data_IF_490820022754
#
_entry.id   IF_490820022754
#
_cell.length_a   1.000
_cell.length_b   1.000
_cell.length_c   1.000
_cell.angle_alpha   90.00
_cell.angle_beta   90.00
_cell.angle_gamma   90.00
#
_symmetry.space_group_name_H-M   'P 1'
#
loop_
_entity.id
_entity.type
_entity.pdbx_description
1 polymer ?
#
# COMPACT_ATOMS: atom_id res chain seq x y z
N UNK A 1 0.13 17.96 -32.07
CA UNK A 1 -1.21 17.96 -32.21
C UNK A 1 -1.16 16.43 -33.06
N UNK A 2 -2.07 15.66 -32.33
CA UNK A 2 -2.23 14.18 -32.72
C UNK A 2 -3.22 14.01 -33.75
N UNK A 3 -3.00 13.59 -35.43
CA UNK A 3 -3.60 13.25 -36.36
C UNK A 3 -5.36 12.64 -36.19
N UNK A 4 -6.11 12.54 -37.10
CA UNK A 4 -7.44 11.31 -36.65
C UNK A 4 -6.97 9.85 -36.33
N UNK A 5 -6.11 9.83 -37.87
CA UNK A 5 -5.33 8.18 -37.56
C UNK A 5 -4.83 7.61 -36.67
N UNK A 6 -3.97 8.83 -35.73
CA UNK A 6 -3.35 8.55 -34.07
C UNK A 6 -4.11 8.28 -33.36
N UNK A 7 -5.67 9.55 -33.24
CA UNK A 7 -6.69 8.89 -32.64
C UNK A 7 -7.74 7.88 -32.76
N UNK A 8 -7.78 7.48 -34.15
CA UNK A 8 -8.77 6.12 -33.97
C UNK A 8 -7.69 4.74 -33.89
N UNK A 9 -6.57 4.71 -33.69
CA UNK A 9 -5.68 3.73 -33.84
C UNK A 9 -5.82 3.30 -31.92
N UNK A 10 -5.73 2.29 -31.55
CA UNK A 10 -5.11 2.39 -29.84
C UNK A 10 -4.23 2.79 -29.84
N UNK A 11 -4.58 4.16 -29.33
CA UNK A 11 -3.22 4.66 -29.18
C UNK A 11 -1.90 4.21 -28.11
N UNK A 12 -0.74 4.41 -27.87
CA UNK A 12 0.25 4.33 -27.20
C UNK A 12 0.02 4.51 -25.85
N UNK A 13 -1.00 5.79 -25.23
CA UNK A 13 -1.38 6.21 -23.98
C UNK A 13 -2.50 5.22 -23.59
N UNK A 14 -3.23 4.34 -24.03
CA UNK A 14 -4.16 3.37 -23.93
C UNK A 14 -3.32 2.07 -23.68
N UNK A 15 -2.33 1.52 -24.13
CA UNK A 15 -1.28 0.18 -23.91
C UNK A 15 -0.32 0.97 -22.65
N UNK A 16 0.45 2.17 -22.91
CA UNK A 16 1.04 2.42 -21.77
C UNK A 16 0.15 2.63 -20.52
N UNK A 17 -1.22 2.97 -20.40
CA UNK A 17 -1.93 2.92 -19.21
C UNK A 17 -2.51 1.40 -19.02
N UNK A 18 -2.86 0.46 -19.92
CA UNK A 18 -2.87 -0.81 -19.55
C UNK A 18 -1.99 -1.63 -19.02
N UNK A 19 -0.42 -1.03 -19.37
CA UNK A 19 0.76 -1.84 -19.38
C UNK A 19 0.49 -1.19 -17.27
N UNK A 20 0.59 0.14 -17.06
CA UNK A 20 0.73 0.77 -15.82
C UNK A 20 -0.39 -0.13 -14.81
N UNK A 21 -1.49 -0.63 -15.04
CA UNK A 21 -2.86 -1.39 -14.52
C UNK A 21 -2.42 -2.65 -14.25
N UNK A 22 -1.61 -3.08 -14.92
CA UNK A 22 -0.76 -4.53 -14.35
C UNK A 22 0.37 -4.75 -14.10
N UNK A 23 0.66 -3.68 -13.66
CA UNK A 23 1.31 -3.69 -12.40
C UNK A 23 0.58 -3.06 -10.83
N UNK A 24 -0.31 -2.89 -10.59
CA UNK A 24 -1.19 -2.78 -9.70
C UNK A 24 -2.52 -3.63 -9.83
N UNK A 25 -3.13 -4.47 -10.39
CA UNK A 25 -4.42 -4.76 -11.02
C UNK A 25 -5.31 -4.59 -9.88
N UNK A 26 -4.79 -4.86 -8.25
CA UNK A 26 -5.84 -4.25 -7.44
C UNK A 26 -6.31 -2.92 -7.54
N UNK A 27 -5.35 -2.06 -7.87
CA UNK A 27 -5.71 -0.86 -7.78
C UNK A 27 -6.12 0.08 -8.95
N UNK A 28 -6.69 -0.87 -10.00
CA UNK A 28 -6.59 -0.67 -11.40
C UNK A 28 -8.06 0.77 -11.37
N UNK A 29 -7.74 1.78 -11.50
CA UNK A 29 -8.63 3.34 -11.91
C UNK A 29 -8.40 3.98 -10.73
N UNK A 30 -7.66 3.51 -9.07
CA UNK A 30 -8.10 4.34 -8.33
C UNK A 30 -6.36 4.42 -7.65
N UNK A 31 -6.04 5.14 -6.88
CA UNK A 31 -4.89 5.71 -6.58
C UNK A 31 -4.92 4.74 -4.75
N UNK A 32 -5.85 4.59 -4.66
CA UNK A 32 -6.34 4.04 -3.43
C UNK A 32 -7.21 3.31 -3.02
N UNK A 33 -7.69 2.11 -2.49
CA UNK A 33 -8.32 1.33 -1.99
C UNK A 33 -8.71 0.97 -0.58
N UNK A 34 -10.23 0.85 0.33
CA UNK A 34 -10.27 0.41 1.16
C UNK A 34 -10.42 -0.86 1.47
N UNK A 35 -10.12 -1.76 2.26
CA UNK A 35 -9.32 -2.98 2.60
C UNK A 35 -9.87 -3.70 4.27
N UNK A 36 -10.21 -4.76 4.30
CA UNK A 36 -10.80 -5.36 5.33
C UNK A 36 -9.68 -6.44 5.84
N UNK A 37 -8.85 -6.26 6.52
CA UNK A 37 -8.06 -7.26 7.36
C UNK A 37 -8.46 -8.43 7.78
N UNK A 38 -7.95 -9.88 6.66
CA UNK A 38 -8.28 -10.66 6.93
C UNK A 38 -7.59 -12.01 7.87
N UNK A 39 -6.24 -12.07 7.92
CA UNK A 39 -4.89 -12.42 8.54
C UNK A 39 -4.15 -11.18 8.51
N UNK A 40 -3.54 -11.62 9.81
CA UNK A 40 -2.20 -10.97 10.20
C UNK A 40 -0.84 -11.15 9.58
N UNK A 41 0.43 -11.47 8.55
CA UNK A 41 1.21 -12.85 8.51
C UNK A 41 2.63 -12.10 8.82
N UNK A 42 3.69 -12.87 8.48
CA UNK A 42 4.86 -12.35 9.07
C UNK A 42 5.63 -13.01 7.59
N UNK A 43 7.03 -12.42 6.78
CA UNK A 43 7.73 -13.00 6.06
C UNK A 43 9.09 -12.51 6.14
N UNK A 44 10.10 -13.12 6.06
CA UNK A 44 11.49 -12.79 5.69
C UNK A 44 11.57 -12.19 4.78
N UNK A 45 12.41 -11.02 3.99
CA UNK A 45 13.31 -10.50 2.77
C UNK A 45 13.85 -11.31 2.41
N UNK A 46 14.11 -11.57 1.05
CA UNK A 46 14.78 -12.00 0.11
C UNK A 46 16.56 -11.80 0.41
N UNK A 47 17.22 -12.96 -0.15
CA UNK A 47 18.77 -12.42 0.31
C UNK A 47 19.09 -11.25 -0.38
N UNK A 48 20.52 -10.46 -0.16
CA UNK A 48 21.34 -10.79 1.36
C UNK A 48 20.49 -9.89 2.60
N UNK A 49 19.32 -9.78 2.85
CA UNK A 49 18.48 -8.98 3.77
C UNK A 49 18.13 -9.51 4.97
N UNK A 50 17.78 -10.03 6.27
CA UNK A 50 17.36 -10.60 7.27
C UNK A 50 16.54 -9.87 7.81
N UNK A 51 15.37 -10.14 8.07
CA UNK A 51 14.13 -9.51 9.45
C UNK A 51 12.75 -10.49 9.15
N UNK A 52 11.97 -9.62 10.24
CA UNK A 52 10.83 -10.05 10.02
C UNK A 52 9.85 -9.15 9.68
N UNK A 53 9.43 -9.33 8.52
CA UNK A 53 8.23 -8.12 7.89
C UNK A 53 6.82 -8.26 8.28
N UNK A 54 6.38 -7.56 8.87
CA UNK A 54 5.06 -7.30 9.00
C UNK A 54 4.04 -7.33 7.80
N UNK A 55 3.30 -8.10 7.55
CA UNK A 55 2.20 -8.11 6.12
C UNK A 55 0.74 -9.02 6.68
N UNK A 56 -0.26 -8.09 5.66
CA UNK A 56 -2.02 -8.46 6.36
C UNK A 56 -1.89 -8.99 4.99
N UNK A 57 -3.07 -10.08 4.81
CA UNK A 57 -3.67 -10.67 3.51
C UNK A 57 -5.08 -9.56 3.75
N UNK A 58 -5.03 -9.01 3.21
CA UNK A 58 -6.21 -7.88 2.66
C UNK A 58 -7.70 -8.72 1.66
N UNK A 59 -8.75 -7.98 2.08
CA UNK A 59 -9.66 -8.36 0.82
C UNK A 59 -10.35 -6.96 0.91
N UNK A 60 -9.82 -6.75 -0.40
CA UNK A 60 -10.25 -5.33 -0.86
C UNK A 60 -12.00 -5.05 -1.36
N UNK A 61 -12.19 -3.65 -1.60
CA UNK A 61 -13.93 -3.24 -1.49
C UNK A 61 -13.81 -4.15 -3.28
N UNK A 62 -12.76 -4.53 -4.35
CA UNK A 62 -13.56 -4.81 -5.21
C UNK A 62 -13.32 -6.40 -5.25
N UNK A 63 -13.31 -7.26 -3.99
CA UNK A 63 -13.24 -8.55 -3.51
C UNK A 63 -12.02 -9.11 -4.12
N UNK A 64 -10.82 -8.75 -4.71
CA UNK A 64 -9.43 -9.14 -4.69
C UNK A 64 -8.93 -9.34 -3.09
N UNK A 65 -7.72 -10.31 -2.84
CA UNK A 65 -6.80 -10.38 -1.91
C UNK A 65 -5.33 -10.23 -2.49
N UNK A 66 -4.76 -9.18 -1.44
CA UNK A 66 -3.59 -8.74 -2.09
C UNK A 66 -3.08 -8.62 -0.37
N UNK A 67 -2.05 -9.21 -0.53
CA UNK A 67 -0.53 -9.07 0.70
C UNK A 67 -0.04 -7.06 0.61
N UNK A 68 -0.56 -6.62 2.00
CA UNK A 68 0.24 -5.28 1.69
C UNK A 68 1.10 -5.13 2.88
N UNK A 69 1.79 -4.42 2.72
CA UNK A 69 3.45 -4.10 3.84
C UNK A 69 2.70 -3.11 4.98
N UNK A 70 3.17 -3.99 6.19
CA UNK A 70 2.73 -2.26 7.21
C UNK A 70 4.10 -1.45 7.55
N UNK A 71 3.60 -0.37 6.73
CA UNK A 71 5.16 0.77 6.91
C UNK A 71 5.11 0.87 8.70
N UNK A 72 6.50 1.19 9.59
CA UNK A 72 6.62 1.66 10.11
C UNK A 72 7.33 0.57 11.45
N UNK A 73 7.69 1.08 12.16
CA UNK A 73 8.32 -0.01 13.27
C UNK A 73 7.41 0.24 14.91
N UNK A 74 7.68 -0.75 15.30
CA UNK A 74 7.22 -1.46 16.53
C UNK A 74 6.01 -1.86 16.56
N UNK A 75 4.93 -1.28 17.67
CA UNK A 75 3.78 -2.59 17.57
C UNK A 75 2.55 -1.71 16.73
N UNK A 76 1.67 -2.78 16.30
CA UNK A 76 0.48 -1.68 15.72
C UNK A 76 -0.81 -2.32 16.47
N UNK A 77 -2.04 -2.19 16.27
CA UNK A 77 -3.23 -2.26 16.90
C UNK A 77 -4.10 -3.03 15.89
N UNK A 78 -3.87 -3.15 14.89
CA UNK A 78 -4.52 -4.17 13.83
C UNK A 78 -4.72 -5.62 14.36
N UNK A 79 -5.84 -5.97 14.00
CA UNK A 79 -6.45 -7.04 14.10
C UNK A 79 -7.31 -7.97 13.29
N UNK A 80 -7.85 -8.81 13.43
CA UNK A 80 -9.00 -9.74 11.85
C UNK A 80 -10.15 -8.44 12.26
N UNK A 81 -10.32 -8.22 10.75
CA UNK A 81 -11.58 -7.65 10.70
C UNK A 81 -11.31 -6.32 10.37
N UNK A 82 -10.38 -5.55 10.69
CA UNK A 82 -9.97 -4.24 10.96
C UNK A 82 -9.88 -3.69 9.26
N UNK A 83 -10.45 -2.58 9.24
CA UNK A 83 -10.42 -1.86 7.93
C UNK A 83 -9.37 -0.64 7.97
N UNK A 84 -8.51 -0.85 6.89
CA UNK A 84 -7.82 -0.20 6.34
C UNK A 84 -7.29 0.34 5.05
N UNK A 85 -6.68 1.34 4.38
CA UNK A 85 -6.78 1.69 3.57
C UNK A 85 -5.42 1.63 2.56
N UNK A 86 -5.40 0.64 1.95
CA UNK A 86 -4.23 0.49 0.60
C UNK A 86 -3.90 1.33 -0.50
N UNK A 87 -2.92 1.81 -0.48
CA UNK A 87 -1.66 2.55 -1.54
C UNK A 87 -1.15 1.64 -2.77
N UNK A 88 -0.44 1.97 -3.50
CA UNK A 88 0.65 1.57 -4.47
C UNK A 88 1.76 1.92 -3.22
N UNK A 89 2.83 0.84 -3.45
CA UNK A 89 3.80 0.82 -3.03
C UNK A 89 5.02 -0.36 -2.94
N UNK A 90 5.83 -0.69 -3.70
CA UNK A 90 6.60 -1.98 -3.76
C UNK A 90 7.40 -2.10 -2.62
N UNK A 91 7.60 -3.19 -1.75
CA UNK A 91 8.47 -3.57 -0.55
C UNK A 91 9.48 -4.50 -2.04
N UNK A 92 11.10 -3.91 -2.07
CA UNK A 92 11.93 -4.73 -2.67
C UNK A 92 12.18 -5.55 -2.12
N UNK A 93 12.76 -5.40 -1.11
CA UNK A 93 12.83 -6.74 -0.18
C UNK A 93 12.14 -8.44 0.00
N UNK A 94 10.86 -7.97 -0.49
CA UNK A 94 9.45 -8.96 -0.21
C UNK A 94 9.03 -9.16 -1.26
N UNK A 95 9.40 -10.50 -2.29
CA UNK A 95 8.91 -10.65 -3.44
C UNK A 95 7.55 -10.84 -3.39
N UNK A 96 6.78 -9.92 -4.58
CA UNK A 96 5.10 -10.54 -4.76
C UNK A 96 4.49 -9.59 -3.91
N UNK A 97 4.83 -8.21 -3.20
CA UNK A 97 4.28 -7.16 -2.78
C UNK A 97 4.26 -5.97 -3.13
N UNK A 98 3.56 -5.94 -3.43
CA UNK A 98 2.86 -4.79 -4.26
C UNK A 98 2.46 -3.59 -3.86
N UNK A 99 1.75 -3.55 -2.64
CA UNK A 99 1.31 -2.76 -1.84
C UNK A 99 1.51 -2.58 -0.42
N UNK A 100 0.84 -1.14 -0.07
CA UNK A 100 1.47 -0.48 1.48
C UNK A 100 0.21 -0.47 1.80
N UNK A 101 -0.25 -0.72 3.56
CA UNK A 101 -1.01 0.56 4.09
C UNK A 101 -0.71 1.71 4.46
N UNK A 102 -1.63 2.68 4.45
CA UNK A 102 -1.83 4.02 5.11
C UNK A 102 -2.01 4.37 6.74
N UNK A 103 -0.97 4.64 6.81
CA UNK A 103 -1.20 4.72 8.65
C UNK A 103 -2.05 6.21 8.50
N UNK A 104 -2.44 6.22 9.80
CA UNK A 104 -3.47 7.29 10.24
C UNK A 104 -4.51 7.20 9.88
N UNK A 105 -5.21 6.27 8.63
CA UNK A 105 -6.61 6.38 7.77
C UNK A 105 -7.24 5.00 8.77
N UNK A 106 -8.50 4.87 8.53
CA UNK A 106 -9.43 4.49 9.66
C UNK A 106 -8.76 3.40 10.62
N UNK A 107 -9.00 2.47 10.65
CA UNK A 107 -8.89 1.37 11.88
C UNK A 107 -7.06 1.36 11.81
N UNK A 108 -6.57 1.76 11.38
CA UNK A 108 -4.79 1.71 11.28
C UNK A 108 -4.22 3.11 11.76
N UNK A 109 -4.12 3.09 13.15
CA UNK A 109 -3.84 4.27 14.14
C UNK A 109 -1.89 4.90 13.46
N UNK A 110 -1.49 5.95 13.12
CA UNK A 110 -0.35 6.65 13.17
C UNK A 110 0.71 5.99 14.57
N UNK A 111 1.87 5.75 14.05
CA UNK A 111 3.05 5.49 14.32
C UNK A 111 3.41 6.64 15.63
N UNK A 112 3.49 6.19 17.12
CA UNK A 112 3.37 7.00 18.28
C UNK A 112 4.76 7.14 18.51
N UNK A 113 4.91 8.00 19.20
CA UNK A 113 6.11 8.60 19.22
C UNK A 113 7.56 8.89 18.19
N UNK A 114 7.04 8.56 17.11
CA UNK A 114 7.46 9.17 15.79
C UNK A 114 7.96 10.96 15.95
N UNK A 115 9.02 11.26 15.72
CA UNK A 115 9.54 12.86 15.79
C UNK A 115 9.86 13.23 14.26
N UNK A 116 10.47 12.28 13.48
CA UNK A 116 11.00 13.00 12.06
C UNK A 116 10.20 12.19 10.97
N UNK A 117 10.01 12.65 9.94
CA UNK A 117 9.45 11.89 8.94
C UNK A 117 7.98 11.51 9.23
N UNK A 118 7.20 12.37 10.03
CA UNK A 118 5.86 11.94 10.30
C UNK A 118 4.78 11.68 9.43
N UNK A 119 4.93 12.29 8.25
CA UNK A 119 4.24 12.13 7.41
C UNK A 119 3.75 11.05 6.86
N UNK A 120 4.60 9.90 6.61
CA UNK A 120 4.59 8.68 6.14
C UNK A 120 4.23 7.83 6.77
N UNK A 121 4.08 8.12 8.44
CA UNK A 121 3.84 7.25 9.54
C UNK A 121 2.22 7.78 9.66
N UNK A 122 1.63 9.03 9.88
CA UNK A 122 0.74 9.19 10.17
C UNK A 122 0.55 10.00 11.89
N UNK A 123 1.72 10.12 12.02
CA UNK A 123 1.96 11.10 12.78
C UNK A 123 1.77 12.71 13.58
N UNK A 124 1.61 13.16 14.24
CA UNK A 124 1.22 14.48 14.31
C UNK A 124 2.58 15.18 15.21
N UNK A 125 2.47 16.15 14.79
CA UNK A 125 3.33 17.13 15.12
C UNK A 125 4.00 16.76 16.63
N UNK A 126 4.53 16.93 17.26
CA UNK A 126 4.71 16.50 19.08
C UNK A 126 4.18 18.34 19.39
N UNK A 127 3.62 18.09 20.47
CA UNK A 127 3.54 19.72 20.98
C UNK A 127 4.24 20.08 22.06
N UNK A 128 5.04 21.15 21.90
CA UNK A 128 5.92 22.03 22.26
C UNK A 128 5.67 22.11 23.61
N UNK A 129 6.63 21.88 24.66
CA UNK A 129 7.07 21.79 26.13
C UNK A 129 5.94 20.65 26.65
N UNK A 130 5.73 19.35 25.91
CA UNK A 130 5.28 18.66 26.55
C UNK A 130 6.29 17.00 26.47
#
# INVERSE_FOLDING_TARGET
MSTIAQLSLPSRARRAKKLRTERRPALTGAPQKKGVCVKLVTRTPKKPNSAIRKLALLRLSNRRRIYAYLPGEGKHSLQEHSVVLVRGGRVKDLPGIKYTRVRGVYDFAGLAGRTKGRSKYGTKRPAVGA
#
